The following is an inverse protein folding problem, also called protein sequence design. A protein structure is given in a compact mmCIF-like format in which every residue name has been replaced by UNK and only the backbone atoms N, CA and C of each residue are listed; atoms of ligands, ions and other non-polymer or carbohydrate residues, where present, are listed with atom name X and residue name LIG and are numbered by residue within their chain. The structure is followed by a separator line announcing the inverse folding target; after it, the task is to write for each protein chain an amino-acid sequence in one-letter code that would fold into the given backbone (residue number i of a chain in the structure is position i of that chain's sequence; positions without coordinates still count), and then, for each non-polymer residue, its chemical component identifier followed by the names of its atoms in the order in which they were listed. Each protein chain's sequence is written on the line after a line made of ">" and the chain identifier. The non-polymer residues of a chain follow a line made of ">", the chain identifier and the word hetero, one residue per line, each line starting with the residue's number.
data_IF_862993793394
#
_entry.id   IF_862993793394
#
_cell.length_a   1.000
_cell.length_b   1.000
_cell.length_c   1.000
_cell.angle_alpha   90.00
_cell.angle_beta   90.00
_cell.angle_gamma   90.00
#
_symmetry.space_group_name_H-M   'P 1'
#
loop_
_entity.id
_entity.type
_entity.pdbx_description
1 polymer ?
#
# COMPACT_ATOMS: atom_id res chain seq x y z
N UNK A 1 -14.93 9.47 -10.08
CA UNK A 1 -13.82 8.22 -10.64
C UNK A 1 -14.00 7.32 -11.01
N UNK A 2 -13.30 6.57 -11.93
CA UNK A 2 -13.69 5.09 -11.99
C UNK A 2 -13.47 4.51 -10.87
N UNK A 3 -14.68 3.42 -10.58
CA UNK A 3 -14.38 1.85 -9.48
C UNK A 3 -12.81 1.91 -9.48
N UNK A 4 -12.01 1.58 -8.63
CA UNK A 4 -10.93 0.48 -8.20
C UNK A 4 -10.85 -0.60 -8.99
N UNK A 5 -11.72 -1.22 -8.65
CA UNK A 5 -11.75 -3.03 -8.79
C UNK A 5 -12.58 -3.21 -10.57
N UNK A 6 -12.80 -1.89 -11.19
CA UNK A 6 -13.27 -1.98 -12.68
C UNK A 6 -11.68 -1.47 -13.23
N UNK A 7 -11.20 -0.44 -12.78
CA UNK A 7 -9.53 0.39 -12.88
C UNK A 7 -8.39 -1.22 -12.64
N UNK A 8 -8.63 -1.67 -12.01
CA UNK A 8 -7.84 -2.98 -11.71
C UNK A 8 -8.37 -4.27 -12.59
N UNK A 9 -9.35 -4.55 -12.55
CA UNK A 9 -9.89 -5.69 -13.84
C UNK A 9 -9.28 -5.12 -14.85
N UNK A 10 -9.58 -3.71 -15.73
CA UNK A 10 -8.85 -3.46 -16.84
C UNK A 10 -7.25 -4.21 -16.82
N UNK A 11 -6.56 -3.46 -15.90
CA UNK A 11 -5.21 -3.25 -15.84
C UNK A 11 -4.88 -4.79 -15.99
N UNK A 12 -5.57 -5.74 -15.00
CA UNK A 12 -5.15 -7.32 -15.54
C UNK A 12 -5.10 -7.79 -16.61
N UNK A 13 -6.69 -7.34 -17.38
CA UNK A 13 -6.83 -8.03 -18.78
C UNK A 13 -5.41 -7.05 -19.86
N UNK A 14 -5.27 -5.66 -20.10
CA UNK A 14 -4.46 -5.61 -20.75
C UNK A 14 -2.93 -5.93 -20.42
N UNK A 15 -2.57 -6.84 -19.25
CA UNK A 15 -1.35 -7.28 -18.86
C UNK A 15 -1.07 -8.46 -19.61
N UNK A 16 -2.05 -9.01 -20.19
CA UNK A 16 -2.25 -10.28 -21.01
C UNK A 16 -1.22 -10.32 -22.59
N UNK A 17 -1.15 -9.09 -23.14
CA UNK A 17 -0.82 -8.45 -23.76
C UNK A 17 0.57 -7.86 -23.54
N UNK A 18 2.08 -8.64 -23.63
CA UNK A 18 3.18 -8.25 -23.73
C UNK A 18 3.61 -7.20 -24.65
N UNK A 19 2.90 -6.29 -25.51
CA UNK A 19 3.27 -4.98 -26.18
C UNK A 19 2.84 -3.55 -25.19
N UNK A 20 1.31 -3.90 -24.71
CA UNK A 20 0.93 -3.15 -23.94
C UNK A 20 1.88 -2.34 -23.15
N UNK A 21 1.73 -0.92 -23.52
CA UNK A 21 2.53 -0.07 -22.39
C UNK A 21 1.87 0.65 -21.68
N UNK A 22 1.41 0.70 -20.40
CA UNK A 22 0.62 1.21 -19.61
C UNK A 22 1.08 3.01 -19.37
N UNK A 23 0.06 4.26 -19.99
CA UNK A 23 0.48 5.36 -19.89
C UNK A 23 -0.40 5.51 -18.52
N UNK A 24 -0.02 7.01 -17.80
CA UNK A 24 -0.85 7.35 -16.77
C UNK A 24 -1.17 6.51 -15.29
N UNK A 25 -0.66 5.84 -15.10
CA UNK A 25 -1.03 4.70 -13.60
C UNK A 25 -0.89 5.70 -12.94
N UNK A 26 -0.01 6.55 -12.40
CA UNK A 26 0.17 7.34 -11.33
C UNK A 26 -1.06 8.49 -10.86
N UNK A 27 -1.73 8.41 -12.11
CA UNK A 27 -3.20 9.18 -11.39
C UNK A 27 -3.93 8.02 -10.96
N UNK A 28 -3.97 7.05 -10.91
CA UNK A 28 -5.20 6.30 -10.01
C UNK A 28 -4.98 6.69 -8.61
N UNK A 29 -3.28 6.81 -8.52
CA UNK A 29 -3.19 7.26 -6.89
C UNK A 29 -3.90 8.71 -6.33
N UNK A 30 -4.51 9.02 -7.01
CA UNK A 30 -5.33 10.90 -6.94
C UNK A 30 -6.93 9.99 -6.49
N UNK A 31 -7.16 8.56 -6.40
CA UNK A 31 -8.91 7.96 -6.10
C UNK A 31 -8.67 7.69 -4.75
N UNK A 32 -9.26 8.20 -4.08
CA UNK A 32 -9.48 8.10 -2.71
C UNK A 32 -10.14 6.51 -2.31
N UNK A 33 -10.71 6.20 -3.73
CA UNK A 33 -11.26 4.63 -3.12
C UNK A 33 -10.21 3.68 -3.13
N UNK A 34 -8.97 3.67 -3.94
CA UNK A 34 -8.18 2.69 -4.03
C UNK A 34 -7.11 2.82 -2.91
N UNK A 35 -7.37 3.31 -1.80
CA UNK A 35 -6.55 3.44 -0.90
C UNK A 35 -7.86 2.68 0.36
N UNK A 36 -8.98 3.12 0.43
CA UNK A 36 -10.02 1.99 1.22
C UNK A 36 -10.16 1.24 0.75
N UNK A 37 -9.88 0.33 -0.34
CA UNK A 37 -10.19 -1.02 -1.19
C UNK A 37 -8.65 -1.51 -0.61
N UNK A 38 -7.47 -0.77 -0.78
CA UNK A 38 -6.16 -0.89 0.00
C UNK A 38 -6.39 -1.33 1.76
N UNK A 39 -7.46 -0.53 2.40
CA UNK A 39 -7.11 -0.56 3.92
C UNK A 39 -7.94 -1.92 4.23
N UNK A 40 -9.29 -2.21 3.33
CA UNK A 40 -10.10 -3.27 3.60
C UNK A 40 -9.44 -4.43 3.16
N UNK A 41 -8.46 -4.41 2.23
CA UNK A 41 -7.22 -5.59 1.95
C UNK A 41 -5.88 -6.04 3.11
N UNK A 42 -5.18 -4.55 3.58
CA UNK A 42 -4.82 -4.95 4.54
C UNK A 42 -5.04 -5.32 6.33
N UNK A 43 -6.14 -4.55 6.46
CA UNK A 43 -6.85 -4.80 7.71
C UNK A 43 -6.99 -5.71 8.04
N UNK A 44 -7.02 -7.40 7.10
CA UNK A 44 -7.42 -8.93 7.54
C UNK A 44 -5.99 -9.15 7.33
N UNK A 45 -5.25 -8.54 7.63
CA UNK A 45 -3.57 -9.43 7.65
C UNK A 45 -3.28 -9.50 8.96
N UNK A 46 -2.54 -10.32 9.20
CA UNK A 46 -2.47 -10.86 10.49
C UNK A 46 -1.40 -9.67 11.75
N UNK A 47 -0.38 -9.19 10.63
CA UNK A 47 0.36 -8.12 11.01
C UNK A 47 -0.57 -6.36 10.94
N UNK A 48 -1.76 -6.52 10.86
CA UNK A 48 -2.28 -5.10 10.58
C UNK A 48 -2.39 -4.25 11.58
N UNK A 49 -2.40 -4.81 12.78
CA UNK A 49 -2.19 -4.16 14.36
C UNK A 49 -0.73 -3.53 14.48
N UNK A 50 0.57 -3.84 14.03
CA UNK A 50 1.84 -3.80 14.07
C UNK A 50 1.82 -2.73 14.06
N UNK A 51 2.95 -2.22 14.96
CA UNK A 51 3.11 -0.96 14.83
C UNK A 51 4.52 -0.40 14.18
N UNK A 52 4.31 0.31 12.58
CA UNK A 52 5.29 0.78 12.01
C UNK A 52 5.99 1.55 12.57
N UNK A 53 7.40 1.85 11.75
CA UNK A 53 8.43 2.75 12.02
C UNK A 53 8.02 4.43 12.84
N UNK A 54 6.86 4.91 12.07
CA UNK A 54 6.73 5.95 12.79
C UNK A 54 4.93 5.75 13.71
N UNK A 55 5.49 4.72 14.83
CA UNK A 55 4.57 4.49 15.86
C UNK A 55 2.98 4.33 15.18
N UNK A 56 2.59 3.99 14.45
CA UNK A 56 1.26 3.68 13.85
C UNK A 56 0.65 2.91 13.33
N UNK A 57 -0.03 1.95 13.97
CA UNK A 57 -0.82 0.54 12.83
C UNK A 57 -1.89 1.19 11.94
N UNK A 58 -2.82 0.49 11.50
CA UNK A 58 -3.62 0.49 10.37
C UNK A 58 -4.72 1.20 11.50
N UNK A 59 -4.78 1.78 12.44
CA UNK A 59 -6.03 2.30 12.97
C UNK A 59 -5.54 3.86 13.31
N UNK A 60 -4.93 4.27 12.56
CA UNK A 60 -5.04 5.37 12.30
C UNK A 60 -5.37 6.00 11.13
N UNK A 61 -6.03 5.00 10.03
CA UNK A 61 -5.94 5.42 8.92
C UNK A 61 -7.63 6.51 9.14
N UNK A 62 -7.05 7.03 8.25
CA UNK A 62 -8.43 8.18 8.13
C UNK A 62 -8.71 8.74 6.86
N UNK A 63 -9.71 9.62 6.42
CA UNK A 63 -9.99 10.07 4.82
C UNK A 63 -8.96 11.22 5.24
N UNK A 64 -9.28 11.75 5.79
CA UNK A 64 -7.70 13.37 5.93
C UNK A 64 -6.77 12.82 5.99
N UNK A 65 -5.91 11.56 6.42
CA UNK A 65 -4.60 11.11 5.85
C UNK A 65 -4.55 10.78 4.32
N UNK A 66 -5.80 9.63 3.94
CA UNK A 66 -5.92 9.51 2.46
C UNK A 66 -5.87 10.80 1.50
N UNK A 67 -6.18 12.14 1.90
CA UNK A 67 -5.97 12.99 1.51
C UNK A 67 -4.91 14.12 1.61
N UNK A 68 -4.18 13.69 2.68
CA UNK A 68 -3.00 14.37 3.07
C UNK A 68 -1.89 13.68 2.09
N UNK A 69 -2.22 12.29 1.91
CA UNK A 69 -0.82 11.44 1.41
C UNK A 69 -1.96 11.34 -0.44
N UNK A 70 -2.82 11.99 -1.09
CA UNK A 70 -2.99 12.36 -2.32
C UNK A 70 -2.27 13.18 -2.60
N UNK A 71 -2.14 14.58 -1.78
CA UNK A 71 -1.56 15.87 -2.20
C UNK A 71 -0.08 15.51 -2.07
N UNK A 72 0.68 15.48 -1.52
CA UNK A 72 1.86 14.74 -1.02
C UNK A 72 2.02 14.06 -2.33
N UNK A 73 1.43 13.16 -3.35
CA UNK A 73 1.87 12.61 -4.02
C UNK A 73 1.52 13.37 -5.24
N UNK A 74 0.83 14.00 -5.27
CA UNK A 74 0.27 14.96 -6.70
C UNK A 74 1.46 16.21 -6.87
N UNK A 75 2.26 16.37 -5.71
CA UNK A 75 3.41 16.93 -5.99
C UNK A 75 4.32 16.19 -5.75
N UNK A 76 4.10 14.81 -6.15
CA UNK A 76 5.03 13.94 -6.24
C UNK A 76 6.89 14.12 -5.14
N UNK A 77 6.54 14.47 -3.90
CA UNK A 77 7.39 14.68 -2.78
C UNK A 77 6.75 13.95 -1.77
N UNK A 78 6.41 12.40 -2.34
CA UNK A 78 5.88 11.71 -1.00
C UNK A 78 7.76 10.70 -0.91
N UNK A 79 8.09 10.51 0.22
CA UNK A 79 9.15 9.80 0.83
C UNK A 79 8.34 9.03 2.05
N UNK A 80 8.83 7.80 1.07
CA UNK A 80 8.28 6.54 2.24
C UNK A 80 9.41 6.49 3.63
N UNK A 81 9.00 6.30 4.80
CA UNK A 81 9.94 5.54 5.50
C UNK A 81 10.68 4.72 5.69
N UNK A 82 11.86 4.33 5.60
CA UNK A 82 12.84 3.36 6.07
C UNK A 82 11.93 1.80 6.44
N UNK A 83 11.81 0.41 6.33
CA UNK A 83 11.57 -0.40 6.59
C UNK A 83 12.30 -0.89 8.46
N UNK A 84 11.65 -0.90 9.08
CA UNK A 84 12.28 -1.54 10.88
C UNK A 84 12.08 -2.95 10.33
N UNK A 85 13.81 -3.26 10.90
CA UNK A 85 14.12 -4.69 10.88
C UNK A 85 13.76 -5.39 11.79
N UNK A 86 13.47 -6.65 11.96
CA UNK A 86 12.73 -6.98 13.17
C UNK A 86 13.39 -8.90 13.43
N UNK A 87 13.23 -9.16 14.24
CA UNK A 87 13.42 -10.97 14.24
C UNK A 87 12.46 -11.75 14.87
N UNK A 88 12.19 -12.74 14.06
CA UNK A 88 11.65 -13.74 14.52
C UNK A 88 12.08 -15.13 14.61
N UNK A 89 12.13 -15.79 15.98
CA UNK A 89 12.78 -17.16 15.53
C UNK A 89 11.62 -18.16 14.53
N UNK A 90 12.40 -19.00 14.21
CA UNK A 90 11.80 -20.36 13.22
C UNK A 90 11.94 -21.13 14.05
N UNK A 91 11.26 -22.69 13.61
CA UNK A 91 11.40 -24.03 14.18
C UNK A 91 12.62 -24.73 14.93
N UNK A 92 13.67 -24.02 13.84
CA UNK A 92 14.88 -24.94 13.47
C UNK A 92 15.92 -24.22 14.68
N UNK A 93 15.05 -23.11 15.46
CA UNK A 93 16.06 -21.99 16.22
C UNK A 93 17.30 -20.95 15.79
N UNK A 94 16.92 -20.91 14.20
CA UNK A 94 17.39 -19.63 13.54
C UNK A 94 16.34 -18.83 13.84
N UNK A 95 17.32 -17.50 13.27
CA UNK A 95 16.10 -15.73 13.47
C UNK A 95 15.76 -15.85 12.30
N UNK A 96 14.83 -15.73 11.89
CA UNK A 96 14.21 -14.83 10.44
C UNK A 96 14.01 -13.34 10.51
N UNK A 97 14.84 -12.73 9.77
CA UNK A 97 14.53 -11.29 9.18
C UNK A 97 13.39 -10.66 8.74
N UNK A 98 12.47 -9.91 9.32
CA UNK A 98 11.67 -9.25 8.63
C UNK A 98 11.75 -7.87 8.31
N UNK A 99 11.28 -7.12 7.45
CA UNK A 99 11.17 -5.56 7.08
C UNK A 99 9.69 -5.35 7.40
N UNK A 100 9.76 -4.61 8.17
CA UNK A 100 8.16 -3.99 8.74
C UNK A 100 7.69 -2.67 8.26
N UNK A 101 7.05 -2.11 7.53
CA UNK A 101 7.07 -1.11 6.58
C UNK A 101 6.41 -0.42 7.58
N UNK A 102 6.13 1.25 7.16
CA UNK A 102 5.35 2.34 8.31
C UNK A 102 3.73 1.80 7.33
#
# INVERSE_FOLDING_TARGET
>A
MQCPKIVLSNLRTKSLNKEYQYTRLYRNLYNPDFFLLAYDNLSKNDGALTIGVDQRSIDGFSMKEVEDLISVLKSKSYQPYPSRRTYIEKKNGKKRPLGIPS
#
